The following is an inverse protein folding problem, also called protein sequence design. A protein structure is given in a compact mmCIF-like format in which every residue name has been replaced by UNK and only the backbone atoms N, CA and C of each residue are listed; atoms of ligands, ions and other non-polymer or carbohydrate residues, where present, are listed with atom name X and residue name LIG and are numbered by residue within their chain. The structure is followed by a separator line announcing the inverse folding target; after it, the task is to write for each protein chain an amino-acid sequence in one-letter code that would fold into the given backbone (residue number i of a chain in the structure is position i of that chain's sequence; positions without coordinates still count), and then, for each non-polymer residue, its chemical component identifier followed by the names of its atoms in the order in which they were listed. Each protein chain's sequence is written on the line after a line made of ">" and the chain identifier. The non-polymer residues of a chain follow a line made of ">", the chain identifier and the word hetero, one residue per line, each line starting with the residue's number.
data_IF_562591912325
#
_entry.id   IF_562591912325
#
_cell.length_a   1.000
_cell.length_b   1.000
_cell.length_c   1.000
_cell.angle_alpha   90.00
_cell.angle_beta   90.00
_cell.angle_gamma   90.00
#
_symmetry.space_group_name_H-M   'P 1'
#
loop_
_entity.id
_entity.type
_entity.pdbx_description
1 polymer ?
#
# COMPACT_ATOMS: atom_id res chain seq x y z
N UNK A 1 3.90 -11.52 -22.80
CA UNK A 1 3.08 -10.06 -22.70
C UNK A 1 4.49 -9.32 -22.86
N UNK A 2 4.27 -8.18 -23.38
CA UNK A 2 5.25 -7.28 -23.68
C UNK A 2 5.08 -6.42 -22.26
N UNK A 3 6.64 -5.88 -21.69
CA UNK A 3 6.74 -5.69 -20.51
C UNK A 3 8.00 -4.36 -20.18
N UNK A 4 8.22 -3.56 -19.32
CA UNK A 4 9.06 -2.09 -19.81
C UNK A 4 10.13 -2.27 -19.86
N UNK A 5 10.53 -3.63 -19.69
CA UNK A 5 12.47 -3.99 -20.51
C UNK A 5 12.56 -3.51 -21.72
N UNK A 6 11.17 -4.12 -22.42
CA UNK A 6 11.18 -4.34 -23.78
C UNK A 6 11.25 -3.43 -24.37
N UNK A 7 10.80 -1.64 -23.99
CA UNK A 7 10.93 -0.48 -24.47
C UNK A 7 12.29 0.40 -23.96
N UNK A 8 12.46 -0.17 -22.83
CA UNK A 8 13.37 0.43 -21.37
C UNK A 8 14.51 -0.27 -20.74
N UNK A 9 15.30 -1.33 -21.66
CA UNK A 9 16.24 -2.75 -21.34
C UNK A 9 17.05 -2.23 -20.22
N UNK A 10 17.92 -0.92 -20.57
CA UNK A 10 18.91 -0.37 -19.92
C UNK A 10 19.21 0.34 -18.76
N UNK A 11 17.61 0.70 -18.19
CA UNK A 11 17.29 1.09 -17.43
C UNK A 11 16.94 0.24 -16.01
N UNK A 12 17.46 0.34 -15.26
CA UNK A 12 17.80 -0.89 -14.34
C UNK A 12 16.78 -0.28 -12.53
N UNK A 13 16.92 1.04 -12.33
CA UNK A 13 15.88 1.73 -11.42
C UNK A 13 14.69 1.36 -10.84
N UNK A 14 13.75 0.68 -11.79
CA UNK A 14 11.98 0.44 -12.07
C UNK A 14 12.33 -1.09 -12.10
N UNK A 15 10.89 -1.12 -11.40
CA UNK A 15 10.26 -2.90 -11.28
C UNK A 15 9.67 -3.04 -12.44
N UNK A 16 10.30 -3.96 -13.25
CA UNK A 16 9.79 -4.83 -14.50
C UNK A 16 8.40 -5.26 -14.60
N UNK A 17 7.45 -4.39 -15.00
CA UNK A 17 5.90 -4.48 -14.82
C UNK A 17 5.47 -5.53 -16.22
N UNK A 18 4.61 -6.07 -16.60
CA UNK A 18 3.86 -6.46 -17.76
C UNK A 18 3.09 -4.86 -17.61
N UNK A 19 2.57 -4.31 -19.13
CA UNK A 19 2.20 -3.13 -20.02
C UNK A 19 0.69 -3.52 -19.72
N UNK A 20 -0.06 -4.36 -19.98
CA UNK A 20 -1.30 -4.89 -20.32
C UNK A 20 -2.00 -5.86 -19.28
N UNK A 21 -1.38 -6.30 -18.52
CA UNK A 21 -1.74 -7.04 -16.99
C UNK A 21 -1.47 -7.22 -15.43
N UNK A 22 -1.92 -7.28 -14.54
CA UNK A 22 -1.57 -6.74 -13.64
C UNK A 22 -0.04 -7.39 -12.99
N UNK A 23 0.07 -7.18 -12.36
CA UNK A 23 1.12 -7.75 -11.59
C UNK A 23 1.25 -8.14 -10.40
N UNK A 24 2.48 -9.33 -9.78
CA UNK A 24 1.83 -9.50 -8.75
C UNK A 24 3.41 -8.91 -7.66
N UNK A 25 2.92 -7.67 -7.65
CA UNK A 25 3.98 -7.01 -7.43
C UNK A 25 3.19 -5.85 -6.38
N UNK A 26 3.82 -5.46 -5.09
CA UNK A 26 2.63 -4.54 -4.53
C UNK A 26 4.07 -3.24 -4.30
N UNK A 27 3.31 -2.02 -3.80
CA UNK A 27 3.90 -1.06 -3.30
C UNK A 27 4.18 -1.03 -1.62
N UNK A 28 5.49 -0.86 -0.90
CA UNK A 28 5.86 -1.39 0.05
C UNK A 28 5.72 -0.05 1.02
N UNK A 29 4.51 0.36 1.71
CA UNK A 29 5.10 1.81 2.17
C UNK A 29 6.51 1.60 3.16
N UNK A 30 6.43 0.89 3.74
CA UNK A 30 7.64 0.97 4.70
C UNK A 30 9.20 0.49 3.83
N UNK A 31 9.30 0.59 2.44
CA UNK A 31 10.20 0.70 1.83
C UNK A 31 10.75 1.76 1.28
N UNK A 32 9.70 2.90 1.09
CA UNK A 32 9.69 4.01 0.72
C UNK A 32 10.19 5.15 1.97
N UNK A 33 10.26 4.51 2.95
CA UNK A 33 10.85 4.98 4.14
C UNK A 33 12.80 5.07 3.76
N UNK A 34 13.37 4.11 3.02
CA UNK A 34 14.20 3.87 2.72
C UNK A 34 14.80 4.18 1.30
N UNK A 35 14.14 4.80 0.61
CA UNK A 35 14.53 4.99 -1.07
C UNK A 35 14.74 6.99 -0.83
N UNK A 36 15.51 7.23 -1.57
CA UNK A 36 15.81 8.97 -2.04
C UNK A 36 15.39 9.03 -3.49
N UNK A 37 14.89 7.81 -4.13
CA UNK A 37 14.70 8.18 -5.69
C UNK A 37 12.48 8.66 -5.46
N UNK A 38 12.15 9.05 -4.08
CA UNK A 38 10.76 9.71 -4.43
C UNK A 38 11.35 10.93 -3.27
N UNK A 39 11.24 11.88 -3.96
CA UNK A 39 11.41 13.07 -2.77
C UNK A 39 10.36 13.40 -2.32
N UNK A 40 10.07 13.99 -0.93
CA UNK A 40 9.11 13.73 -0.31
C UNK A 40 7.86 12.48 0.11
N UNK A 41 7.93 11.66 -0.61
CA UNK A 41 6.95 10.39 -0.68
C UNK A 41 6.62 9.93 0.70
N UNK A 42 8.19 9.98 1.55
CA UNK A 42 7.85 10.18 3.14
C UNK A 42 7.18 11.06 4.02
N UNK A 43 7.54 12.40 3.85
CA UNK A 43 6.50 13.44 4.26
C UNK A 43 5.05 12.99 4.27
N UNK A 44 4.56 12.35 2.57
CA UNK A 44 3.44 12.62 2.68
C UNK A 44 2.55 11.30 3.15
N UNK A 45 3.41 10.38 3.34
CA UNK A 45 2.83 8.33 3.91
C UNK A 45 2.83 9.62 5.45
N UNK A 46 4.04 9.78 6.14
CA UNK A 46 3.60 10.56 7.44
C UNK A 46 2.04 11.09 7.76
N UNK A 47 2.11 12.17 6.89
CA UNK A 47 1.45 13.26 7.22
C UNK A 47 0.14 12.75 7.08
N UNK A 48 -0.05 12.32 6.11
CA UNK A 48 -1.63 10.98 5.65
C UNK A 48 -1.51 10.72 6.90
N UNK A 49 -1.02 9.28 7.19
CA UNK A 49 -1.02 9.10 8.37
C UNK A 49 -1.65 9.66 9.35
N UNK A 50 -1.03 10.45 10.07
CA UNK A 50 -1.13 11.66 10.95
C UNK A 50 -2.84 11.80 10.81
N UNK A 51 -2.76 12.52 10.01
CA UNK A 51 -3.68 13.24 9.23
C UNK A 51 -4.97 12.30 9.77
N UNK A 52 -5.55 10.96 9.60
CA UNK A 52 -6.08 10.15 9.55
C UNK A 52 -6.03 9.54 11.19
N UNK A 53 -4.74 9.51 11.99
CA UNK A 53 -5.21 9.53 13.16
C UNK A 53 -5.37 10.45 14.00
N UNK A 54 -5.42 11.24 13.78
CA UNK A 54 -5.67 12.64 14.71
C UNK A 54 -7.13 13.43 14.14
N UNK A 55 -7.76 13.08 13.01
CA UNK A 55 -8.91 13.43 12.22
C UNK A 55 -10.16 12.77 13.00
N UNK A 56 -10.77 13.35 13.72
CA UNK A 56 -12.03 12.88 14.34
C UNK A 56 -12.85 13.74 13.86
N UNK A 57 -14.31 12.84 13.33
CA UNK A 57 -15.09 13.10 12.63
C UNK A 57 -14.77 14.23 11.21
N UNK A 58 -14.11 13.25 10.35
CA UNK A 58 -13.57 13.35 8.49
C UNK A 58 -15.05 13.08 8.06
N UNK A 59 -15.39 14.44 7.20
CA UNK A 59 -16.78 14.13 6.22
C UNK A 59 -16.02 13.21 5.75
N UNK A 60 -16.79 12.38 5.25
CA UNK A 60 -16.64 10.96 4.19
C UNK A 60 -16.73 11.67 2.95
N UNK A 61 -17.68 12.44 2.87
CA UNK A 61 -17.97 12.93 1.17
C UNK A 61 -16.97 14.10 0.77
N UNK A 62 -16.22 14.44 1.54
CA UNK A 62 -15.01 14.93 1.09
C UNK A 62 -13.47 14.16 0.15
N UNK A 63 -14.07 12.40 0.60
CA UNK A 63 -12.74 11.82 -0.01
C UNK A 63 -13.66 11.03 -1.16
N UNK A 64 -14.69 11.35 -1.76
CA UNK A 64 -15.90 10.33 -2.86
C UNK A 64 -15.25 10.23 -4.19
N UNK A 65 -14.29 11.73 -4.36
CA UNK A 65 -13.62 11.36 -5.77
C UNK A 65 -12.32 10.78 -5.90
N UNK A 66 -11.64 9.99 -5.04
CA UNK A 66 -10.58 9.62 -4.54
C UNK A 66 -10.72 8.20 -5.93
N UNK A 67 -9.97 7.70 -7.22
CA UNK A 67 -10.24 6.97 -7.76
C UNK A 67 -8.80 5.89 -7.88
N UNK A 68 -9.24 4.79 -7.83
CA UNK A 68 -7.71 3.70 -7.81
C UNK A 68 -7.15 4.02 -9.19
N UNK A 69 -5.49 4.17 -9.29
CA UNK A 69 -4.82 4.45 -10.23
C UNK A 69 -4.40 3.42 -11.55
N UNK A 70 -6.08 3.63 -12.24
CA UNK A 70 -5.51 2.50 -13.56
C UNK A 70 -3.77 2.16 -14.29
N UNK A 71 -3.48 3.27 -14.13
CA UNK A 71 -2.09 3.68 -14.78
C UNK A 71 -0.88 2.68 -13.45
N UNK A 72 -1.55 2.17 -12.85
CA UNK A 72 0.07 1.35 -12.01
C UNK A 72 -0.63 0.00 -11.57
N UNK A 73 -0.23 -0.55 -12.87
CA UNK A 73 -0.59 -2.47 -12.78
C UNK A 73 0.17 -3.24 -11.64
N UNK A 74 0.07 -2.52 -10.70
CA UNK A 74 0.10 -3.26 -9.26
C UNK A 74 -1.32 -4.34 -8.86
N UNK A 75 -1.09 -5.37 -8.03
CA UNK A 75 -2.05 -6.20 -7.37
C UNK A 75 -2.35 -7.22 -7.99
N UNK A 76 -3.47 -8.02 -7.10
CA UNK A 76 -3.97 -9.50 -7.59
C UNK A 76 -5.29 -8.89 -8.47
N UNK A 77 -5.54 -8.98 -9.81
CA UNK A 77 -6.91 -9.15 -10.76
C UNK A 77 -6.66 -10.42 -11.11
N UNK A 78 -6.54 -11.55 -10.49
CA UNK A 78 -7.00 -12.86 -11.61
C UNK A 78 -8.43 -13.04 -11.64
N UNK A 79 -8.59 -13.03 -13.26
CA UNK A 79 -9.20 -12.60 -13.87
C UNK A 79 -10.28 -11.46 -14.21
N UNK A 80 -10.45 -11.01 -15.59
CA UNK A 80 -11.99 -10.50 -15.90
C UNK A 80 -12.55 -9.84 -14.69
N UNK A 81 -12.47 -8.50 -14.49
CA UNK A 81 -13.30 -7.56 -13.78
C UNK A 81 -14.64 -8.23 -13.46
N UNK A 82 -14.63 -9.00 -12.36
CA UNK A 82 -15.82 -9.13 -12.06
C UNK A 82 -16.24 -8.32 -10.74
N UNK A 83 -16.98 -7.49 -11.53
CA UNK A 83 -17.39 -6.20 -10.52
C UNK A 83 -17.49 -6.68 -9.66
N UNK A 84 -16.95 -6.45 -8.13
CA UNK A 84 -17.34 -5.52 -6.96
C UNK A 84 -16.98 -4.93 -6.94
N UNK A 85 -16.84 -3.93 -7.47
CA UNK A 85 -16.05 -2.46 -6.94
C UNK A 85 -16.83 -2.45 -5.35
N UNK A 86 -15.73 -2.07 -4.65
CA UNK A 86 -16.55 -1.76 -3.05
C UNK A 86 -17.31 -0.43 -3.38
N UNK A 87 -18.92 -0.58 -3.17
CA UNK A 87 -19.90 0.73 -2.92
C UNK A 87 -18.76 2.17 -2.35
N UNK A 88 -17.86 1.77 -1.73
CA UNK A 88 -17.21 3.20 -1.17
C UNK A 88 -15.92 3.03 -1.48
N UNK A 89 -15.86 4.62 -1.42
CA UNK A 89 -14.21 4.89 -2.21
C UNK A 89 -12.84 3.98 -1.27
N UNK A 90 -12.10 3.67 -1.54
CA UNK A 90 -11.07 3.09 -0.84
C UNK A 90 -10.54 4.15 0.53
N UNK A 91 -10.29 4.68 0.24
CA UNK A 91 -9.82 5.64 1.25
C UNK A 91 -10.95 6.20 2.22
N UNK A 92 -11.85 6.13 1.79
CA UNK A 92 -13.39 6.05 2.87
C UNK A 92 -13.67 4.55 3.46
N UNK A 93 -13.33 3.91 2.41
CA UNK A 93 -13.56 2.55 3.75
C UNK A 93 -12.06 2.52 4.46
N UNK A 94 -10.73 3.14 4.46
CA UNK A 94 -9.80 2.81 5.22
C UNK A 94 -10.10 3.55 6.56
N UNK A 95 -10.71 5.21 6.34
CA UNK A 95 -10.90 5.96 7.27
C UNK A 95 -12.09 5.43 8.47
N UNK A 96 -13.00 4.84 7.95
CA UNK A 96 -14.07 4.34 8.48
C UNK A 96 -13.59 3.42 9.45
N UNK A 97 -12.69 1.59 9.15
CA UNK A 97 -12.65 0.70 9.61
C UNK A 97 -11.26 1.40 10.46
N UNK A 98 -10.38 2.77 9.88
CA UNK A 98 -9.71 3.06 11.15
C UNK A 98 -10.51 3.50 12.56
N UNK A 99 -11.49 4.53 12.38
CA UNK A 99 -12.26 4.73 13.21
C UNK A 99 -13.13 3.67 14.27
N UNK A 100 -13.58 2.98 13.28
CA UNK A 100 -13.80 1.85 13.99
C UNK A 100 -12.82 0.64 15.03
N UNK A 101 -11.41 0.59 14.58
CA UNK A 101 -10.28 0.24 14.99
C UNK A 101 -9.83 0.65 16.28
N UNK A 102 -9.45 2.39 16.20
CA UNK A 102 -8.91 2.63 17.11
C UNK A 102 -9.78 2.58 18.42
N UNK A 103 -10.93 3.23 18.04
CA UNK A 103 -12.37 2.68 19.35
C UNK A 103 -12.14 1.48 19.72
N UNK A 104 -12.20 0.30 19.25
CA UNK A 104 -12.18 -0.77 19.88
C UNK A 104 -10.61 -1.35 20.24
N UNK A 105 -9.54 -0.48 19.79
CA UNK A 105 -8.29 -1.24 20.19
C UNK A 105 -7.61 0.14 20.30
N UNK A 106 -7.47 0.69 21.75
CA UNK A 106 -6.81 2.04 21.87
C UNK A 106 -5.41 1.40 22.24
N UNK A 107 -4.62 0.74 21.87
CA UNK A 107 -3.34 0.12 21.84
C UNK A 107 -2.60 0.50 20.52
N UNK A 108 -3.74 0.68 19.54
CA UNK A 108 -3.37 1.02 17.70
C UNK A 108 -2.66 2.89 18.42
N UNK A 109 -3.36 3.73 18.94
CA UNK A 109 -2.69 4.79 19.62
C UNK A 109 -1.26 4.73 20.03
N UNK A 110 -1.15 4.10 20.79
CA UNK A 110 0.49 3.92 21.60
C UNK A 110 1.63 2.99 20.67
N UNK A 111 1.33 3.16 19.43
CA UNK A 111 2.75 2.69 18.10
C UNK A 111 3.19 3.74 18.29
N UNK A 112 4.57 3.68 17.94
CA UNK A 112 5.58 4.95 17.76
C UNK A 112 6.09 4.97 16.35
N UNK A 113 6.53 5.58 16.28
CA UNK A 113 7.29 5.72 14.71
C UNK A 113 7.64 4.70 13.78
N UNK A 114 8.22 3.08 14.29
CA UNK A 114 8.21 1.77 13.88
C UNK A 114 7.00 1.17 13.62
N UNK A 115 6.04 1.79 14.08
CA UNK A 115 4.68 0.65 14.24
C UNK A 115 3.56 1.94 13.07
N UNK A 116 3.56 3.05 13.54
CA UNK A 116 2.95 4.07 12.95
C UNK A 116 3.03 4.28 11.58
N UNK A 117 2.64 3.18 10.50
CA UNK A 117 2.91 3.42 9.17
C UNK A 117 1.51 3.06 8.69
N UNK A 118 1.68 3.11 7.40
CA UNK A 118 0.09 2.69 6.45
C UNK A 118 0.28 1.30 6.50
N UNK A 119 1.23 0.72 6.24
CA UNK A 119 1.60 -1.08 6.27
C UNK A 119 0.44 -1.99 7.56
N UNK A 120 1.26 -0.73 8.90
CA UNK A 120 0.61 -1.74 9.96
C UNK A 120 -0.82 -2.49 10.10
N UNK A 121 -1.52 -1.31 9.17
CA UNK A 121 -3.35 -1.74 8.90
C UNK A 121 -2.98 -3.21 8.14
N UNK A 122 -2.09 -3.39 7.51
CA UNK A 122 -2.83 -4.97 6.79
C UNK A 122 -2.73 -6.06 7.74
N UNK A 123 -2.11 -5.84 9.27
CA UNK A 123 -2.15 -6.56 10.43
C UNK A 123 -3.79 -6.57 11.13
N UNK A 124 -3.96 -5.80 11.18
CA UNK A 124 -5.06 -5.46 12.12
C UNK A 124 -6.78 -4.92 11.46
N UNK A 125 -6.62 -4.27 10.36
CA UNK A 125 -7.75 -3.82 10.10
C UNK A 125 -8.75 -4.89 9.06
N UNK A 126 -9.66 -5.38 9.22
CA UNK A 126 -10.36 -6.04 8.36
C UNK A 126 -10.37 -5.31 6.64
N UNK A 127 -10.57 -6.07 5.61
CA UNK A 127 -10.61 -6.02 4.03
C UNK A 127 -9.86 -5.13 3.77
N UNK A 128 -8.53 -4.56 4.78
CA UNK A 128 -7.22 -4.26 3.95
C UNK A 128 -5.78 -5.22 3.83
N UNK A 129 -5.88 -5.66 2.60
CA UNK A 129 -4.68 -6.18 2.38
C UNK A 129 -3.88 -6.01 1.62
N UNK A 130 -2.73 -6.71 1.38
CA UNK A 130 -1.17 -6.24 1.05
C UNK A 130 -1.58 -4.55 -0.40
N UNK A 131 -2.69 -5.47 -0.95
CA UNK A 131 -3.47 -4.60 -2.55
C UNK A 131 -3.82 -3.70 -2.12
N UNK A 132 -4.80 -3.36 -1.25
CA UNK A 132 -5.37 -1.96 -0.24
C UNK A 132 -4.67 -0.86 0.40
N UNK A 133 -3.47 -1.45 0.88
CA UNK A 133 -2.21 -0.60 1.15
C UNK A 133 -1.43 -0.23 0.03
N UNK A 134 -0.95 -1.26 -1.42
CA UNK A 134 -0.01 -0.96 -2.61
C UNK A 134 -1.42 0.36 -2.92
N UNK A 135 -2.58 0.42 -3.52
CA UNK A 135 -3.10 0.94 -3.77
C UNK A 135 -3.60 2.61 -3.55
N UNK A 136 -3.80 2.51 -2.27
CA UNK A 136 -3.47 3.79 -1.30
C UNK A 136 -2.37 4.18 -1.30
N UNK A 137 -1.15 3.58 -1.14
CA UNK A 137 0.33 4.01 -1.36
C UNK A 137 0.44 4.86 -2.64
N UNK A 138 0.20 3.78 -3.69
CA UNK A 138 0.09 4.52 -4.92
C UNK A 138 -0.63 5.69 -4.78
N UNK A 139 -2.25 6.30 -4.67
CA UNK A 139 -2.51 7.28 -4.59
C UNK A 139 -1.97 8.69 -4.31
N UNK A 140 -1.57 7.82 -2.73
CA UNK A 140 -0.59 9.55 -1.93
C UNK A 140 0.11 10.13 -2.23
N UNK A 141 1.50 8.99 -3.42
CA UNK A 141 2.48 9.67 -4.04
C UNK A 141 1.99 9.14 -5.27
N UNK A 142 1.10 9.73 -5.77
CA UNK A 142 0.59 9.48 -7.54
C UNK A 142 1.71 10.55 -8.57
N UNK A 143 1.98 11.73 -7.63
CA UNK A 143 2.91 12.98 -8.44
C UNK A 143 3.86 12.26 -7.92
N UNK A 144 4.89 11.81 -7.19
CA UNK A 144 6.12 11.37 -7.61
C UNK A 144 6.55 10.01 -7.95
N UNK A 145 5.63 9.39 -8.43
CA UNK A 145 5.71 8.41 -8.77
C UNK A 145 5.68 9.05 -10.76
N UNK A 146 4.55 10.05 -10.69
CA UNK A 146 4.99 10.81 -12.74
C UNK A 146 6.27 11.14 -12.28
N UNK A 147 6.55 12.20 -11.39
CA UNK A 147 7.71 12.70 -12.07
C UNK A 147 8.98 12.14 -11.65
N UNK A 148 9.24 10.76 -10.96
CA UNK A 148 10.11 9.85 -11.21
C UNK A 148 10.01 9.30 -12.29
N UNK A 149 8.93 8.46 -13.27
CA UNK A 149 8.80 8.43 -14.64
C UNK A 149 9.50 8.83 -15.74
N UNK A 150 9.07 10.57 -15.28
CA UNK A 150 9.49 11.65 -16.20
C UNK A 150 11.02 11.44 -16.55
N UNK A 151 11.02 12.02 -15.40
CA UNK A 151 12.93 12.47 -14.90
C UNK A 151 13.39 10.99 -15.13
N UNK A 152 13.34 10.11 -14.94
CA UNK A 152 13.84 8.28 -15.25
C UNK A 152 14.07 8.45 -16.97
N UNK A 153 13.23 8.64 -17.57
CA UNK A 153 13.09 8.22 -19.05
C UNK A 153 13.58 9.36 -19.75
N UNK A 154 13.22 10.67 -19.25
CA UNK A 154 14.13 12.21 -19.66
C UNK A 154 15.63 11.83 -19.71
N UNK A 155 15.86 11.28 -18.74
CA UNK A 155 17.74 11.31 -18.37
C UNK A 155 17.87 10.04 -19.48
N UNK A 156 17.57 9.47 -19.96
CA UNK A 156 18.21 8.46 -20.56
C UNK A 156 17.81 8.47 -21.95
N UNK A 157 18.13 7.29 -23.05
CA UNK A 157 17.84 7.07 -24.40
C UNK A 157 16.69 7.30 -25.05
N UNK A 158 15.40 7.02 -23.90
CA UNK A 158 14.78 6.78 -24.54
C UNK A 158 13.27 7.80 -24.08
N UNK A 159 13.95 9.06 -24.22
CA UNK A 159 12.88 10.31 -24.15
C UNK A 159 11.63 10.45 -25.48
N UNK A 160 12.02 9.32 -26.48
CA UNK A 160 11.02 9.48 -27.73
C UNK A 160 9.81 8.38 -27.35
N UNK A 161 9.53 7.81 -26.15
CA UNK A 161 8.64 7.47 -25.54
C UNK A 161 7.81 8.52 -24.72
N UNK A 162 8.18 9.50 -24.24
CA UNK A 162 7.29 10.80 -23.72
C UNK A 162 6.11 11.29 -24.73
N UNK A 163 5.34 11.82 -24.74
CA UNK A 163 4.55 12.07 -25.09
C UNK A 163 3.76 13.11 -24.78
N UNK A 164 3.45 14.62 -25.30
CA UNK A 164 2.49 15.38 -24.18
C UNK A 164 1.28 14.66 -24.04
N UNK A 165 0.09 15.07 -23.22
CA UNK A 165 -1.00 14.00 -22.56
C UNK A 165 -2.39 15.12 -23.63
N UNK A 166 -2.66 13.95 -24.55
CA UNK A 166 -3.88 15.18 -24.86
C UNK A 166 -4.92 15.81 -24.59
N UNK A 167 -4.96 16.98 -24.63
CA UNK A 167 -6.35 17.83 -24.45
C UNK A 167 -7.50 17.34 -24.56
N UNK A 168 -7.82 16.38 -25.36
CA UNK A 168 -9.22 15.33 -25.93
C UNK A 168 -9.08 14.88 -24.72
N UNK A 169 -8.20 14.02 -23.46
CA UNK A 169 -8.01 13.51 -22.67
C UNK A 169 -7.21 13.65 -21.79
N UNK A 170 -7.06 14.72 -21.03
CA UNK A 170 -6.60 15.16 -20.05
C UNK A 170 -6.55 13.97 -18.69
N UNK A 171 -5.58 14.12 -17.93
CA UNK A 171 -4.78 13.14 -16.77
C UNK A 171 -4.38 14.05 -15.98
N UNK A 172 -5.73 13.67 -14.64
CA UNK A 172 -5.40 13.96 -13.52
C UNK A 172 -4.81 13.54 -12.41
N UNK A 173 -3.89 13.33 -11.61
CA UNK A 173 -3.81 12.56 -10.59
C UNK A 173 -3.86 13.10 -9.23
N UNK A 174 -4.45 12.54 -8.61
CA UNK A 174 -4.67 13.21 -7.29
C UNK A 174 -3.72 12.50 -6.05
N UNK A 175 -3.27 13.50 -5.55
CA UNK A 175 -2.12 13.19 -4.73
C UNK A 175 -2.35 13.77 -2.89
N UNK A 176 -1.94 13.33 -2.33
CA UNK A 176 -1.91 14.18 -0.76
C UNK A 176 -0.72 15.16 -0.66
N UNK A 177 -1.58 16.07 -0.04
CA UNK A 177 -0.28 17.24 -0.06
C UNK A 177 -0.49 18.10 1.21
N UNK A 178 0.40 17.45 2.20
CA UNK A 178 0.29 17.55 3.85
C UNK A 178 -0.56 17.16 4.60
N UNK A 179 -1.52 18.40 4.36
CA UNK A 179 -2.97 18.09 4.78
C UNK A 179 -4.31 17.87 3.84
N UNK A 180 -4.21 17.78 2.64
CA UNK A 180 -5.48 17.54 1.79
C UNK A 180 -5.17 16.77 0.82
N UNK A 181 -5.82 16.32 -0.29
CA UNK A 181 -6.17 15.91 -1.22
C UNK A 181 -5.74 17.05 -2.12
N UNK A 182 -4.86 16.91 -3.28
CA UNK A 182 -4.70 17.92 -4.24
C UNK A 182 -4.75 17.16 -5.48
N UNK A 183 -4.24 18.10 -6.64
CA UNK A 183 -5.16 17.31 -7.96
C UNK A 183 -3.89 18.10 -9.05
N UNK A 184 -3.35 16.97 -9.65
CA UNK A 184 -1.97 17.54 -10.42
C UNK A 184 -2.40 17.14 -11.79
N UNK A 185 -2.44 17.93 -12.83
CA UNK A 185 -2.80 17.83 -14.17
C UNK A 185 -1.45 17.16 -15.08
N UNK A 186 -1.22 16.27 -15.65
CA UNK A 186 -0.23 15.65 -16.50
C UNK A 186 -0.02 16.35 -17.64
N UNK A 187 1.04 17.20 -18.08
CA UNK A 187 1.50 17.55 -19.29
C UNK A 187 1.78 16.71 -20.46
N UNK A 188 2.91 15.53 -20.07
CA UNK A 188 2.93 14.53 -20.64
C UNK A 188 3.29 13.54 -20.21
N UNK A 189 3.59 12.77 -20.68
CA UNK A 189 3.11 11.07 -19.92
C UNK A 189 4.43 9.74 -20.90
N UNK A 190 4.90 9.36 -20.44
CA UNK A 190 5.15 7.82 -20.71
C UNK A 190 4.01 7.04 -21.44
N UNK A 191 4.30 6.59 -22.88
CA UNK A 191 3.63 5.60 -23.58
C UNK A 191 3.93 4.79 -24.17
N UNK A 192 3.79 3.47 -23.61
CA UNK A 192 4.44 2.09 -23.78
C UNK A 192 2.64 1.40 -24.64
N UNK A 193 3.55 1.27 -25.62
CA UNK A 193 1.85 0.24 -26.54
C UNK A 193 0.86 1.52 -26.35
N UNK A 194 0.87 2.65 -26.64
CA UNK A 194 -0.05 3.60 -26.64
C UNK A 194 -1.02 4.02 -25.21
N UNK A 195 -0.26 3.25 -24.35
CA UNK A 195 -0.70 3.50 -22.72
C UNK A 195 -0.24 4.41 -21.90
N UNK A 196 -0.80 5.66 -21.29
CA UNK A 196 -0.32 6.18 -20.17
C UNK A 196 0.44 5.20 -19.07
N UNK A 197 1.63 5.11 -18.92
CA UNK A 197 2.61 4.36 -18.51
C UNK A 197 3.29 5.22 -16.76
N UNK A 198 3.05 4.44 -15.71
CA UNK A 198 3.73 5.18 -14.62
C UNK A 198 4.82 4.05 -14.00
N UNK A 199 6.16 4.89 -14.10
CA UNK A 199 7.26 3.39 -13.38
C UNK A 199 7.24 3.73 -12.03
N UNK A 200 7.52 2.56 -11.54
CA UNK A 200 7.54 2.54 -9.78
C UNK A 200 9.21 1.61 -9.54
N UNK A 201 10.09 2.69 -8.81
CA UNK A 201 11.22 2.90 -7.94
C UNK A 201 11.42 0.89 -8.11
N UNK A 202 12.30 0.07 -8.12
CA UNK A 202 12.60 -1.00 -8.02
C UNK A 202 12.39 -1.48 -6.47
N UNK A 203 13.10 -0.54 -5.96
CA UNK A 203 13.52 -0.60 -4.42
C UNK A 203 12.15 -0.34 -3.44
N UNK A 204 11.26 -0.18 -4.52
CA UNK A 204 10.02 0.16 -3.29
C UNK A 204 8.63 -0.79 -3.61
N UNK A 205 8.67 -2.00 -4.20
CA UNK A 205 8.10 -2.71 -4.80
C UNK A 205 8.24 -4.15 -4.08
N UNK A 206 7.66 -4.97 -3.81
CA UNK A 206 7.58 -6.48 -2.95
C UNK A 206 6.85 -7.36 -3.91
N UNK A 207 7.39 -8.69 -4.16
CA UNK A 207 6.76 -9.17 -5.65
C UNK A 207 5.99 -10.00 -4.67
N UNK A 208 5.62 -10.60 -3.26
CA UNK A 208 4.27 -11.33 -2.79
C UNK A 208 3.87 -11.17 -1.86
N UNK A 209 4.47 -10.72 -0.51
CA UNK A 209 3.07 -10.13 0.34
C UNK A 209 4.21 -8.82 0.94
N UNK A 210 4.05 -8.37 2.07
CA UNK A 210 4.59 -6.97 2.82
C UNK A 210 5.26 -7.91 4.31
N UNK A 211 6.64 -7.87 4.29
CA UNK A 211 7.37 -8.49 5.51
C UNK A 211 6.61 -8.79 6.57
N UNK A 212 5.97 -7.14 7.32
CA UNK A 212 4.99 -7.43 7.84
C UNK A 212 3.41 -7.59 7.83
N UNK A 213 2.99 -8.77 8.06
CA UNK A 213 1.63 -9.36 7.79
C UNK A 213 0.82 -10.29 9.13
N UNK A 214 0.08 -10.38 9.09
CA UNK A 214 -0.46 -11.16 10.21
C UNK A 214 0.13 -12.65 10.48
N UNK A 215 0.26 -13.40 9.21
CA UNK A 215 1.33 -14.74 9.82
C UNK A 215 2.43 -14.28 10.09
N UNK A 216 3.44 -13.59 10.07
CA UNK A 216 4.77 -12.88 10.80
C UNK A 216 4.33 -12.76 12.24
N UNK A 217 3.11 -11.85 12.40
CA UNK A 217 2.72 -11.58 14.12
C UNK A 217 2.16 -13.00 14.52
N UNK A 218 1.01 -13.73 14.34
CA UNK A 218 1.33 -14.98 14.72
C UNK A 218 2.40 -15.64 15.01
N UNK A 219 3.69 -16.37 14.37
CA UNK A 219 4.26 -16.86 14.38
C UNK A 219 5.44 -15.91 15.39
N UNK A 220 5.56 -15.17 15.26
CA UNK A 220 6.74 -13.64 16.31
C UNK A 220 5.80 -13.70 17.79
N UNK A 221 4.81 -13.61 17.89
CA UNK A 221 4.25 -13.20 18.94
C UNK A 221 3.75 -14.38 19.77
N UNK A 222 2.05 -14.62 19.12
CA UNK A 222 1.59 -15.07 19.37
C UNK A 222 1.46 -16.97 19.77
N UNK A 223 2.19 -17.64 18.76
CA UNK A 223 3.02 -18.78 19.08
C UNK A 223 3.80 -18.89 20.15
N UNK A 224 5.12 -18.23 20.18
CA UNK A 224 5.90 -18.24 21.59
C UNK A 224 5.03 -17.70 23.12
N UNK A 225 3.91 -16.79 23.05
CA UNK A 225 3.08 -16.89 24.10
C UNK A 225 2.28 -18.53 24.53
N UNK A 226 1.60 -18.30 23.48
CA UNK A 226 0.68 -20.15 23.77
C UNK A 226 1.54 -20.79 24.15
N UNK A 227 2.70 -20.97 23.60
CA UNK A 227 3.95 -21.75 23.71
C UNK A 227 4.29 -22.25 25.22
N UNK A 228 4.08 -20.71 25.81
CA UNK A 228 4.40 -21.26 27.39
C UNK A 228 3.90 -21.76 28.27
N UNK A 229 1.87 -21.87 28.00
CA UNK A 229 0.87 -22.56 28.32
C UNK A 229 0.58 -24.16 27.84
N UNK A 230 1.73 -24.14 26.85
CA UNK A 230 1.21 -25.49 25.80
C UNK A 230 3.03 -26.29 25.51
N UNK A 231 3.64 -26.33 26.18
CA UNK A 231 4.94 -26.51 25.84
C UNK A 231 5.17 -27.78 24.89
N UNK A 232 4.24 -28.53 25.11
CA UNK A 232 4.47 -30.43 24.59
C UNK A 232 3.92 -30.04 22.92
N UNK A 233 3.25 -28.83 22.80
CA UNK A 233 2.75 -28.88 21.18
C UNK A 233 4.03 -28.33 20.63
N UNK A 234 3.87 -28.64 19.28
CA UNK A 234 4.71 -27.70 18.60
C UNK A 234 4.15 -26.66 17.66
N UNK A 235 4.90 -25.56 17.16
CA UNK A 235 4.90 -24.88 16.30
C UNK A 235 3.35 -24.78 15.58
N UNK A 236 3.46 -25.99 14.59
CA UNK A 236 2.64 -26.32 13.62
C UNK A 236 1.28 -26.25 14.00
N UNK A 237 1.01 -27.27 15.78
CA UNK A 237 0.30 -27.29 15.83
C UNK A 237 -0.69 -26.15 16.35
N UNK A 238 0.18 -25.23 17.30
CA UNK A 238 -0.27 -24.41 18.20
C UNK A 238 -0.96 -23.51 16.79
N UNK A 239 0.08 -23.59 15.51
CA UNK A 239 -0.62 -22.31 14.64
C UNK A 239 -2.31 -23.11 13.65
N UNK A 240 -2.67 -24.48 13.88
CA UNK A 240 -3.53 -24.98 12.91
C UNK A 240 -5.05 -25.08 13.92
N UNK A 241 -4.28 -25.32 15.18
CA UNK A 241 -5.13 -24.90 15.98
C UNK A 241 -5.90 -23.14 16.52
N UNK A 242 -5.06 -22.51 16.52
CA UNK A 242 -5.36 -21.20 16.75
C UNK A 242 -6.52 -20.42 14.79
N UNK A 243 -5.85 -21.30 14.10
CA UNK A 243 -6.74 -20.86 13.05
C UNK A 243 -7.60 -21.37 12.56
N UNK A 244 -8.35 -22.47 13.27
CA UNK A 244 -9.23 -23.72 12.85
C UNK A 244 -10.39 -22.40 12.37
N UNK A 245 -11.02 -21.78 13.46
CA UNK A 245 -12.10 -21.38 13.23
C UNK A 245 -12.15 -19.57 13.20
N UNK A 246 -10.87 -18.95 13.13
CA UNK A 246 -10.29 -17.45 13.31
C UNK A 246 -9.46 -17.22 11.80
N UNK A 247 -9.62 -15.65 11.33
CA UNK A 247 -8.99 -15.46 10.82
C UNK A 247 -8.02 -15.22 11.20
N UNK A 248 -6.33 -14.97 10.43
CA UNK A 248 -5.46 -14.24 11.33
C UNK A 248 -5.25 -12.48 11.58
N UNK A 249 -6.25 -11.96 10.83
CA UNK A 249 -6.75 -10.63 11.67
C UNK A 249 -7.09 -10.85 13.07
N UNK A 250 -8.40 -11.52 13.38
CA UNK A 250 -8.78 -11.79 14.38
C UNK A 250 -8.14 -11.64 15.19
N UNK A 251 -6.76 -13.63 15.08
CA UNK A 251 -6.32 -13.69 16.41
C UNK A 251 -5.03 -12.40 16.27
N UNK A 252 -4.95 -11.76 15.51
CA UNK A 252 -3.99 -10.00 16.04
C UNK A 252 -4.77 -9.46 16.90
N UNK A 253 -6.21 -9.57 16.76
CA UNK A 253 -7.38 -8.51 17.46
C UNK A 253 -7.58 -8.55 18.42
N UNK A 254 -7.45 -9.99 18.67
CA UNK A 254 -7.34 -10.67 19.76
C UNK A 254 -6.39 -10.46 20.77
N UNK A 255 -5.10 -10.94 20.51
CA UNK A 255 -3.75 -10.97 21.03
C UNK A 255 -3.65 -8.99 21.39
N UNK A 256 -4.08 -7.97 20.72
CA UNK A 256 -4.12 -6.83 20.98
C UNK A 256 -4.88 -6.63 22.24
N UNK A 257 -5.69 -7.57 22.72
CA UNK A 257 -6.65 -7.17 23.45
C UNK A 257 -6.13 -7.57 25.01
N UNK A 258 -5.49 -8.66 24.90
CA UNK A 258 -4.47 -9.47 26.10
C UNK A 258 -3.44 -9.68 26.09
N UNK A 259 -2.29 -9.13 25.09
CA UNK A 259 -1.21 -9.26 25.20
C UNK A 259 -0.81 -7.73 24.54
N UNK A 260 -1.24 -6.45 24.68
CA UNK A 260 -0.59 -5.17 24.46
C UNK A 260 1.05 -4.98 24.24
N UNK A 261 1.45 -4.99 25.28
CA UNK A 261 3.23 -5.52 25.52
C UNK A 261 3.66 -5.74 24.02
N UNK A 262 2.93 -7.56 23.80
CA UNK A 262 3.35 -8.08 22.89
C UNK A 262 2.73 -7.38 21.18
N UNK A 263 2.22 -6.76 20.94
CA UNK A 263 1.54 -6.47 20.09
C UNK A 263 2.94 -5.32 19.57
N UNK A 264 3.28 -4.16 20.72
CA UNK A 264 4.32 -2.77 20.89
C UNK A 264 5.27 -3.32 20.32
N UNK A 265 5.96 -4.39 21.39
CA UNK A 265 7.68 -5.01 20.54
C UNK A 265 7.60 -5.67 19.54
N UNK A 266 6.14 -5.86 19.07
CA UNK A 266 6.86 -6.29 17.45
C UNK A 266 7.27 -5.83 16.55
N UNK A 267 6.82 -4.11 16.81
CA UNK A 267 7.54 -3.02 15.72
C UNK A 267 8.66 -2.58 15.76
N UNK A 268 9.71 -3.52 16.60
CA UNK A 268 11.08 -3.09 17.24
C UNK A 268 11.97 -4.42 16.93
#
# INVERSE_FOLDING_TARGET
>A
MSKFSDFLPDIKTYEDLEILSDNTSFLNPTSIFDTDKLPHAKQKLNSFFTFVMTTKNLNIDDLSDIKELSYIHLGYTLNDSKGHRPNSNQTQALILALSEILDKYPVVDKLDNTGKKISSFSLFMKDFGADSISDLTAQIISKELYEFTIDTVKQSDYNRFIYPVPKTDPIYLKYWNEDHWDTFEATEGLYLEGKFTMLIPKDISDKKKFKQNPDDFINKVIIPRVKKDYPKSNKKEIFNTLTENKSHKELVQEEMKINEQGFLDYWN
#
